data_IF_923080110093
#
_entry.id   IF_923080110093
#
_cell.length_a   1.000
_cell.length_b   1.000
_cell.length_c   1.000
_cell.angle_alpha   90.00
_cell.angle_beta   90.00
_cell.angle_gamma   90.00
#
_symmetry.space_group_name_H-M   'P 1'
#
loop_
_entity.id
_entity.type
_entity.pdbx_description
1 polymer ?
#
# COMPACT_ATOMS: atom_id res chain seq x y z
N UNK A 1 -2.11 7.14 13.02
CA UNK A 1 -1.30 7.83 11.85
C UNK A 1 0.45 7.15 12.06
N UNK A 2 0.95 6.84 10.41
CA UNK A 2 2.40 6.17 10.70
C UNK A 2 3.00 7.15 10.82
N UNK A 3 4.43 7.02 11.25
CA UNK A 3 5.72 8.04 11.15
C UNK A 3 6.30 7.82 10.11
N UNK A 4 7.08 8.40 9.54
CA UNK A 4 7.88 8.60 8.18
C UNK A 4 9.33 7.70 9.25
N UNK A 5 9.58 6.35 8.68
CA UNK A 5 11.13 5.92 9.07
C UNK A 5 12.39 6.66 9.26
N UNK A 6 12.42 7.57 8.49
CA UNK A 6 13.07 8.54 8.29
C UNK A 6 13.41 9.98 9.11
N UNK A 7 12.45 10.62 9.03
CA UNK A 7 12.12 11.81 10.15
C UNK A 7 11.85 11.91 10.88
N UNK A 8 10.75 10.58 11.21
CA UNK A 8 9.69 10.51 12.34
C UNK A 8 7.93 11.08 12.45
N UNK A 9 8.12 12.09 11.41
CA UNK A 9 6.78 12.81 11.01
C UNK A 9 5.70 12.21 10.40
N UNK A 10 4.93 13.04 10.63
CA UNK A 10 3.33 12.03 10.68
C UNK A 10 3.32 12.06 8.83
N UNK A 11 3.18 10.60 8.31
CA UNK A 11 2.71 10.59 6.79
C UNK A 11 1.62 10.87 6.38
N UNK A 12 1.10 11.99 4.93
CA UNK A 12 0.14 11.85 4.44
C UNK A 12 -0.37 10.24 3.88
N UNK A 13 -1.14 9.72 4.55
CA UNK A 13 -1.25 8.09 4.50
C UNK A 13 -2.77 7.70 3.44
N UNK A 14 -3.34 6.67 3.14
CA UNK A 14 -4.38 6.30 2.46
C UNK A 14 -4.31 7.08 0.85
N UNK A 15 -2.88 6.94 0.48
CA UNK A 15 -3.05 7.61 -0.80
C UNK A 15 -2.89 6.22 -1.93
N UNK A 16 -3.31 6.01 -3.02
CA UNK A 16 -3.10 5.09 -4.11
C UNK A 16 -2.26 5.64 -5.68
N UNK A 17 -1.32 4.04 -5.84
CA UNK A 17 -0.64 4.29 -6.74
C UNK A 17 -1.67 4.55 -7.90
N UNK A 18 -1.48 6.03 -8.75
CA UNK A 18 -1.76 5.70 -9.88
C UNK A 18 -0.88 5.99 -11.01
N UNK A 19 -0.84 5.07 -12.01
CA UNK A 19 0.36 5.47 -13.28
C UNK A 19 -0.57 6.55 -14.36
N UNK A 20 0.33 7.33 -15.12
CA UNK A 20 -0.13 8.53 -15.63
C UNK A 20 -0.07 7.74 -16.96
N UNK A 21 -1.52 8.29 -17.83
CA UNK A 21 -2.52 7.64 -18.68
C UNK A 21 -3.27 6.42 -18.40
N UNK A 22 -3.08 5.90 -17.02
CA UNK A 22 -3.99 4.88 -16.71
C UNK A 22 -4.59 4.89 -15.71
N UNK A 23 -5.93 4.12 -15.43
CA UNK A 23 -6.76 3.64 -14.29
C UNK A 23 -6.53 2.93 -13.88
N UNK A 24 -5.07 2.01 -13.33
CA UNK A 24 -5.14 0.41 -13.04
C UNK A 24 -4.53 0.94 -11.64
N UNK A 25 -5.42 -0.26 -10.82
CA UNK A 25 -4.77 -0.16 -9.16
C UNK A 25 -3.89 -1.31 -9.01
N UNK A 26 -3.02 -1.24 -8.23
CA UNK A 26 -2.11 -2.23 -7.93
C UNK A 26 -2.65 -2.88 -6.37
N UNK A 27 -2.33 -4.62 -6.88
CA UNK A 27 -3.41 -5.66 -5.76
C UNK A 27 -2.41 -6.18 -5.49
N UNK A 28 -2.03 -6.85 -4.12
CA UNK A 28 -1.39 -8.28 -3.66
C UNK A 28 -2.81 -9.27 -4.15
N UNK A 29 -2.27 -10.27 -4.28
CA UNK A 29 -3.11 -11.53 -4.33
C UNK A 29 -1.76 -12.89 -4.14
N UNK A 30 -2.60 -13.83 -3.55
CA UNK A 30 -1.87 -15.22 -3.76
C UNK A 30 -2.38 -15.86 -4.18
N UNK A 31 -1.28 -16.65 -5.09
CA UNK A 31 -2.05 -17.86 -6.10
C UNK A 31 -1.55 -19.03 -5.79
N UNK A 32 -2.31 -19.61 -4.68
CA UNK A 32 -2.82 -21.07 -4.43
C UNK A 32 -3.61 -21.71 -5.67
N UNK A 33 -2.93 -22.88 -5.50
CA UNK A 33 -2.75 -23.95 -7.22
C UNK A 33 -4.62 -24.02 -7.97
N UNK A 34 -5.32 -23.34 -7.11
CA UNK A 34 -6.96 -23.45 -8.28
C UNK A 34 -7.19 -22.30 -7.79
N UNK A 35 -7.08 -21.12 -6.71
CA UNK A 35 -7.68 -20.00 -6.60
C UNK A 35 -6.91 -18.54 -6.23
N UNK A 36 -6.82 -18.02 -7.25
CA UNK A 36 -6.69 -16.60 -7.02
C UNK A 36 -7.03 -15.85 -6.21
N UNK A 37 -6.90 -15.31 -4.51
CA UNK A 37 -7.47 -14.98 -4.04
C UNK A 37 -6.65 -12.88 -3.71
N UNK A 38 -7.44 -11.99 -4.06
CA UNK A 38 -6.76 -10.79 -4.19
C UNK A 38 -7.45 -10.67 -2.57
N UNK A 39 -6.02 -9.92 -1.96
CA UNK A 39 -5.74 -9.92 -0.44
C UNK A 39 -6.37 -8.56 -0.30
N UNK A 40 -5.70 -7.30 -0.85
CA UNK A 40 -6.34 -6.06 -0.24
C UNK A 40 -5.38 -5.02 -2.25
N UNK A 41 -5.83 -3.95 -2.19
CA UNK A 41 -4.89 -2.94 -2.96
C UNK A 41 -3.88 -2.46 -1.85
N UNK A 42 -2.88 -1.81 -2.99
CA UNK A 42 -1.81 -1.44 -2.21
C UNK A 42 -2.53 0.23 -1.78
N UNK A 43 -1.94 0.54 -0.61
CA UNK A 43 -2.15 2.06 -0.40
C UNK A 43 -0.41 2.58 -0.05
N UNK A 44 -0.55 3.68 -0.36
CA UNK A 44 0.75 4.22 -0.10
C UNK A 44 0.85 5.34 0.69
N UNK A 45 1.86 5.59 1.72
CA UNK A 45 1.84 7.15 2.75
C UNK A 45 3.44 7.66 1.84
N UNK A 46 3.64 9.18 2.26
CA UNK A 46 4.38 10.35 1.45
C UNK A 46 4.51 10.56 2.33
N UNK A 47 5.96 11.25 2.75
CA UNK A 47 6.34 12.00 4.26
C UNK A 47 6.30 13.70 3.50
N UNK A 48 5.62 14.13 3.63
CA UNK A 48 5.65 15.41 2.94
C UNK A 48 6.70 16.34 3.37
N UNK A 49 7.40 15.74 4.50
CA UNK A 49 8.55 17.23 4.91
C UNK A 49 10.16 16.32 3.78
N UNK A 50 10.59 14.64 4.07
CA UNK A 50 11.48 14.58 2.95
C UNK A 50 11.37 13.34 2.02
N UNK A 51 10.19 13.37 1.29
CA UNK A 51 9.11 12.88 0.19
C UNK A 51 9.55 11.04 0.64
N UNK A 52 10.03 10.56 1.67
CA UNK A 52 10.00 8.92 2.07
C UNK A 52 8.47 8.60 1.14
N UNK A 53 8.34 7.65 0.83
CA UNK A 53 7.06 6.88 0.31
C UNK A 53 7.25 5.60 0.88
N UNK A 54 6.65 5.17 1.37
CA UNK A 54 5.87 3.75 2.13
C UNK A 54 4.78 3.49 1.43
N UNK A 55 4.96 2.02 0.70
CA UNK A 55 3.64 1.14 -0.04
C UNK A 55 3.40 0.11 1.04
N UNK A 56 1.98 -0.28 1.18
CA UNK A 56 1.94 -1.02 2.63
C UNK A 56 0.60 -1.73 2.17
N UNK A 57 -0.29 -2.65 2.79
CA UNK A 57 -1.50 -3.13 3.11
C UNK A 57 -2.37 -2.65 4.62
N UNK A 58 -3.34 -2.06 3.96
CA UNK A 58 -4.55 -1.75 5.27
C UNK A 58 -4.90 -2.84 6.21
N UNK A 59 -5.64 -4.07 5.40
CA UNK A 59 -6.22 -5.02 5.96
C UNK A 59 -4.92 -6.34 5.91
N UNK A 60 -4.56 -6.88 7.15
CA UNK A 60 -4.03 -8.23 7.01
C UNK A 60 -4.87 -9.47 7.07
N UNK A 61 -6.28 -9.02 7.40
CA UNK A 61 -6.82 -10.56 7.60
C UNK A 61 -6.63 -11.44 6.69
N UNK A 62 -7.14 -11.06 5.30
CA UNK A 62 -6.28 -12.24 4.45
C UNK A 62 -4.99 -12.67 3.96
N UNK A 63 -4.26 -12.36 4.64
CA UNK A 63 -3.01 -12.55 4.77
C UNK A 63 -2.22 -13.58 5.85
N UNK A 64 -2.65 -13.87 6.82
CA UNK A 64 -2.97 -14.82 8.23
C UNK A 64 -3.57 -15.91 7.93
N UNK A 65 -2.78 -17.26 8.13
CA UNK A 65 -3.30 -18.44 7.31
C UNK A 65 -4.44 -18.92 8.92
#
# INVERSE_FOLDING_TARGET
MRKCAKCGKVMMSDLRLKVNGGGYGIVVHVDEKQKAKIIDDVKVAVCPECGNIEMYLEDLTNLKD
#
